data_IF_390240708611
#
_entry.id   IF_390240708611
#
_cell.length_a   1.000
_cell.length_b   1.000
_cell.length_c   1.000
_cell.angle_alpha   90.00
_cell.angle_beta   90.00
_cell.angle_gamma   90.00
#
_symmetry.space_group_name_H-M   'P 1'
#
loop_
_entity.id
_entity.type
_entity.pdbx_description
1 polymer ?
#
# COMPACT_ATOMS: atom_id res chain seq x y z
N UNK A 1 -1.28 8.46 -23.36
CA UNK A 1 -0.85 8.57 -21.54
C UNK A 1 0.29 7.89 -21.82
N UNK A 2 1.82 7.78 -21.54
CA UNK A 2 3.01 7.47 -21.21
C UNK A 2 2.72 6.52 -19.97
N UNK A 3 2.39 5.65 -19.91
CA UNK A 3 1.76 4.37 -18.83
C UNK A 3 3.45 4.33 -18.28
N UNK A 4 4.89 4.21 -19.10
CA UNK A 4 6.29 3.99 -18.64
C UNK A 4 6.39 5.10 -17.71
N UNK A 5 5.81 6.76 -17.66
CA UNK A 5 6.40 7.81 -16.95
C UNK A 5 5.51 7.85 -15.43
N UNK A 6 4.85 6.99 -15.34
CA UNK A 6 3.63 6.50 -14.01
C UNK A 6 4.38 5.54 -13.40
N UNK A 7 5.48 4.36 -14.39
CA UNK A 7 5.79 3.55 -13.37
C UNK A 7 6.89 3.13 -12.33
N UNK A 8 7.53 4.43 -12.71
CA UNK A 8 8.52 5.01 -11.39
C UNK A 8 7.38 5.21 -10.19
N UNK A 9 6.45 6.13 -10.38
CA UNK A 9 5.71 6.13 -9.33
C UNK A 9 5.06 5.30 -8.43
N UNK A 10 4.48 4.00 -9.21
CA UNK A 10 3.57 3.13 -9.12
C UNK A 10 5.16 1.88 -7.91
N UNK A 11 6.19 2.27 -8.47
CA UNK A 11 7.15 1.40 -7.52
C UNK A 11 7.25 2.00 -6.10
N UNK A 12 7.66 4.10 -6.48
CA UNK A 12 7.87 4.36 -5.20
C UNK A 12 7.03 4.22 -4.30
N UNK A 13 5.62 4.58 -4.37
CA UNK A 13 4.38 3.99 -3.90
C UNK A 13 4.41 2.73 -3.13
N UNK A 14 4.84 1.55 -3.79
CA UNK A 14 4.81 0.88 -3.37
C UNK A 14 5.90 0.48 -2.49
N UNK A 15 7.22 0.70 -2.65
CA UNK A 15 8.02 0.60 -1.05
C UNK A 15 7.78 1.59 -0.40
N UNK A 16 7.37 2.71 -0.78
CA UNK A 16 6.98 3.44 0.36
C UNK A 16 5.88 2.48 1.65
N UNK A 17 4.68 2.22 1.12
CA UNK A 17 4.01 1.38 1.57
C UNK A 17 4.33 0.41 2.14
N UNK A 18 5.11 -0.80 2.00
CA UNK A 18 5.73 -1.46 2.06
C UNK A 18 7.06 -1.10 3.14
N UNK A 19 7.32 -0.27 3.43
CA UNK A 19 8.31 0.31 4.47
C UNK A 19 7.29 0.75 5.65
N UNK A 20 6.38 1.48 5.49
CA UNK A 20 5.64 1.83 6.52
C UNK A 20 4.39 0.67 6.71
N UNK A 21 4.34 -0.63 6.44
CA UNK A 21 3.71 -1.69 6.89
C UNK A 21 4.11 -2.40 8.15
N UNK A 22 3.26 -1.96 8.96
CA UNK A 22 3.22 -2.94 10.29
C UNK A 22 3.68 -4.32 10.48
N UNK A 23 5.18 -4.34 11.34
CA UNK A 23 6.00 -5.86 11.70
C UNK A 23 5.30 -6.54 12.11
N UNK A 24 4.93 -7.72 11.89
CA UNK A 24 4.22 -9.08 12.57
C UNK A 24 4.93 -9.66 13.84
N UNK A 25 5.93 -8.73 14.45
CA UNK A 25 6.23 -9.24 15.83
C UNK A 25 5.88 -8.07 16.90
N UNK A 26 5.18 -6.84 16.34
CA UNK A 26 4.83 -6.28 17.33
C UNK A 26 3.14 -6.67 17.82
N UNK A 27 2.91 -6.24 19.19
CA UNK A 27 2.06 -6.79 20.45
C UNK A 27 0.86 -6.12 19.51
N UNK A 28 0.81 -5.28 19.03
CA UNK A 28 -0.37 -4.22 18.78
C UNK A 28 -0.40 -4.10 17.22
N UNK A 29 -0.01 -5.15 16.88
CA UNK A 29 -0.18 -5.88 15.30
C UNK A 29 -1.56 -5.38 14.54
N UNK A 30 -2.79 -5.98 15.20
CA UNK A 30 -3.71 -5.70 14.52
C UNK A 30 -4.60 -4.41 14.05
N UNK A 31 -4.19 -3.47 15.35
CA UNK A 31 -4.21 -2.01 15.50
C UNK A 31 -3.65 -1.22 14.42
N UNK A 32 -2.17 -1.51 14.26
CA UNK A 32 -1.10 -0.51 13.15
C UNK A 32 -1.88 -1.25 12.05
N UNK A 33 -1.85 -2.84 11.68
CA UNK A 33 -2.46 -3.02 10.33
C UNK A 33 -4.34 -2.16 10.15
N UNK A 34 -5.02 -1.99 10.90
CA UNK A 34 -6.11 -1.17 11.00
C UNK A 34 -5.55 0.27 10.44
N UNK A 35 -4.81 0.62 11.07
CA UNK A 35 -4.38 2.19 10.77
C UNK A 35 -3.79 2.47 9.05
N UNK A 36 -2.63 0.91 9.18
CA UNK A 36 -2.51 1.23 7.51
C UNK A 36 -3.58 0.74 6.57
N UNK A 37 -4.36 -0.30 6.86
CA UNK A 37 -5.56 -0.25 5.48
C UNK A 37 -6.35 1.20 5.85
N UNK A 38 -6.93 1.97 6.99
CA UNK A 38 -7.61 3.07 6.48
C UNK A 38 -7.18 3.99 6.33
N UNK A 39 -5.30 3.99 6.54
CA UNK A 39 -4.73 5.55 5.92
C UNK A 39 -4.38 5.42 3.88
N UNK A 40 -4.93 3.74 3.38
CA UNK A 40 -4.72 3.32 2.13
C UNK A 40 -6.21 3.66 1.31
N UNK A 41 -6.70 3.59 2.51
CA UNK A 41 -8.42 3.51 1.52
C UNK A 41 -8.53 5.07 1.78
N UNK A 42 -8.23 5.86 2.72
CA UNK A 42 -8.66 7.08 2.49
C UNK A 42 -7.51 7.87 1.27
N UNK A 43 -5.97 7.62 1.12
CA UNK A 43 -5.12 7.84 0.09
C UNK A 43 -5.92 7.48 -1.59
N UNK A 44 -6.74 6.11 -1.47
CA UNK A 44 -7.04 5.84 -2.46
C UNK A 44 -8.71 6.47 -3.18
N UNK A 45 -9.02 6.98 -2.09
CA UNK A 45 -10.42 7.75 -2.27
C UNK A 45 -10.17 9.49 -2.82
N UNK A 46 -8.58 10.06 -1.74
CA UNK A 46 -8.75 11.01 -1.87
C UNK A 46 -7.88 11.23 -3.68
N UNK A 47 -7.26 10.31 -3.94
CA UNK A 47 -6.53 10.34 -4.92
C UNK A 47 -7.28 10.29 -5.85
N UNK A 48 -8.58 9.35 -6.38
CA UNK A 48 -9.30 8.95 -7.22
C UNK A 48 -10.23 10.24 -7.55
N UNK A 49 -10.71 11.01 -6.51
CA UNK A 49 -11.00 12.55 -6.86
C UNK A 49 -10.05 13.49 -7.58
N UNK A 50 -8.82 13.18 -7.10
CA UNK A 50 -8.03 14.04 -8.27
C UNK A 50 -7.22 13.77 -9.69
N UNK A 51 -7.70 12.55 -9.70
CA UNK A 51 -6.94 11.79 -11.02
C UNK A 51 -6.97 12.38 -12.18
N UNK A 52 -7.91 13.59 -12.56
CA UNK A 52 -8.00 14.29 -13.74
C UNK A 52 -7.08 15.72 -13.41
N UNK A 53 -6.52 15.60 -12.42
CA UNK A 53 -6.04 17.17 -12.18
C UNK A 53 -4.49 16.33 -11.89
N UNK A 54 -4.38 15.48 -11.23
CA UNK A 54 -2.99 14.61 -10.73
C UNK A 54 -2.97 13.56 -10.84
N UNK A 55 -2.69 12.73 -11.88
CA UNK A 55 -2.61 11.32 -12.00
C UNK A 55 -1.38 10.89 -11.28
N UNK A 56 -0.43 11.36 -10.84
CA UNK A 56 0.83 11.06 -10.25
C UNK A 56 0.13 10.84 -8.74
N UNK A 57 -0.92 10.76 -8.32
CA UNK A 57 -0.88 10.60 -6.66
C UNK A 57 -2.01 9.28 -6.62
N UNK A 58 -2.59 9.57 -7.67
CA UNK A 58 -3.56 7.89 -8.16
C UNK A 58 -2.66 6.73 -8.41
N UNK A 59 -1.66 6.86 -9.32
CA UNK A 59 -0.61 5.87 -9.47
C UNK A 59 0.32 5.94 -8.18
N UNK A 60 0.70 6.63 -7.46
CA UNK A 60 1.36 6.08 -5.91
C UNK A 60 0.60 5.37 -5.40
N UNK A 61 -1.39 5.61 -5.05
CA UNK A 61 -1.81 4.79 -4.28
C UNK A 61 -2.40 3.23 -5.38
N UNK A 62 -2.12 3.44 -6.00
CA UNK A 62 -2.14 2.24 -6.72
C UNK A 62 -0.78 1.36 -6.64
N UNK A 63 0.66 1.85 -6.29
CA UNK A 63 1.33 1.43 -5.66
C UNK A 63 1.44 0.71 -4.37
N UNK A 64 0.70 1.65 -3.42
CA UNK A 64 0.20 1.12 -2.09
C UNK A 64 -0.46 -0.34 -1.97
N UNK A 65 -1.93 -0.22 -2.88
CA UNK A 65 -2.63 -0.95 -2.92
C UNK A 65 -1.91 -2.41 -3.49
N UNK A 66 -0.82 -2.43 -4.82
CA UNK A 66 0.02 -3.73 -4.45
C UNK A 66 0.78 -4.10 -3.16
N UNK A 67 1.16 -3.23 -2.73
CA UNK A 67 1.77 -2.96 -1.16
C UNK A 67 1.23 -3.91 -0.12
N UNK A 68 0.17 -3.59 -0.27
CA UNK A 68 -1.39 -3.81 0.81
C UNK A 68 -1.19 -5.48 0.34
N UNK A 69 -1.46 -5.82 -0.88
CA UNK A 69 -1.80 -7.07 -0.94
C UNK A 69 0.08 -8.32 -0.62
N UNK A 70 0.75 -7.39 -1.12
CA UNK A 70 2.17 -8.19 -0.74
C UNK A 70 2.27 -8.07 1.14
N UNK A 71 2.42 -7.20 1.64
CA UNK A 71 2.32 -7.42 3.17
C UNK A 71 0.88 -8.44 3.45
N UNK A 72 -0.29 -8.36 3.16
CA UNK A 72 -1.33 -9.89 3.23
C UNK A 72 -0.90 -11.01 3.21
N UNK A 73 -0.68 -11.29 1.73
CA UNK A 73 0.20 -12.52 1.52
C UNK A 73 1.82 -13.34 2.56
N UNK A 74 2.24 -11.78 2.83
CA UNK A 74 3.65 -12.27 3.34
C UNK A 74 3.01 -12.43 4.88
N UNK A 75 2.49 -12.44 5.11
CA UNK A 75 1.50 -12.34 6.73
C UNK A 75 1.31 -14.01 6.75
N UNK A 76 0.38 -14.23 5.44
CA UNK A 76 -0.82 -15.33 5.54
C UNK A 76 0.39 -16.90 5.72
N UNK A 77 1.35 -15.87 4.69
CA UNK A 77 3.04 -16.91 4.62
C UNK A 77 3.78 -17.32 5.88
N UNK A 78 3.66 -16.03 6.88
CA UNK A 78 4.61 -16.37 7.95
C UNK A 78 3.33 -16.44 9.33
N UNK A 79 2.30 -16.90 8.86
CA UNK A 79 1.44 -17.46 9.84
C UNK A 79 1.10 -18.85 9.70
N UNK A 80 1.47 -19.22 8.35
CA UNK A 80 1.30 -21.23 8.02
C UNK A 80 2.44 -21.85 8.25
N UNK A 81 4.04 -21.27 8.28
CA UNK A 81 5.13 -21.81 8.54
C UNK A 81 5.32 -21.58 10.03
N UNK A 82 4.82 -20.54 11.21
CA UNK A 82 4.96 -20.49 12.48
C UNK A 82 3.84 -21.91 13.22
N UNK A 83 2.81 -22.59 12.36
CA UNK A 83 1.73 -23.49 12.91
C UNK A 83 2.66 -24.50 12.88
#
# INVERSE_FOLDING_TARGET
MDFSSYSNVIVIGFLVWVAMAPKSKSNNFGEWFLAYMAALMFSLIGSSEIMMIKPNAFFFSIGGALAFFYVVARSVITVQIKK
#
